data_IF_265311489733
#
_entry.id   IF_265311489733
#
_cell.length_a   1.000
_cell.length_b   1.000
_cell.length_c   1.000
_cell.angle_alpha   90.00
_cell.angle_beta   90.00
_cell.angle_gamma   90.00
#
_symmetry.space_group_name_H-M   'P 1'
#
loop_
_entity.id
_entity.type
_entity.pdbx_description
1 polymer ?
#
# COMPACT_ATOMS: atom_id res chain seq x y z
N UNK A 1 51.46 27.07 -51.10
CA UNK A 1 51.76 26.50 -49.71
C UNK A 1 50.83 25.55 -49.57
N UNK A 2 50.33 24.63 -49.53
CA UNK A 2 49.10 24.03 -49.22
C UNK A 2 49.23 23.60 -47.91
N UNK A 3 48.85 24.25 -46.66
CA UNK A 3 49.05 23.66 -45.09
C UNK A 3 48.04 22.35 -45.28
N UNK A 4 48.45 21.44 -44.84
CA UNK A 4 47.73 20.20 -44.79
C UNK A 4 46.25 19.99 -43.64
N UNK A 5 45.31 19.74 -43.56
CA UNK A 5 44.07 19.53 -43.36
C UNK A 5 44.45 18.64 -41.91
N UNK A 6 44.89 18.24 -42.02
CA UNK A 6 45.73 17.09 -41.07
C UNK A 6 46.20 17.35 -39.80
N UNK A 7 46.78 18.61 -39.74
CA UNK A 7 47.35 19.46 -38.71
C UNK A 7 45.83 20.44 -37.70
N UNK A 8 45.05 20.67 -38.34
CA UNK A 8 43.85 21.25 -37.57
C UNK A 8 43.22 20.04 -36.71
N UNK A 9 43.12 18.77 -36.82
CA UNK A 9 42.84 17.86 -36.45
C UNK A 9 43.32 17.57 -34.74
N UNK A 10 44.69 17.72 -34.84
CA UNK A 10 45.88 17.13 -33.91
C UNK A 10 45.32 18.03 -32.77
N UNK A 11 45.09 19.14 -32.71
CA UNK A 11 44.60 20.40 -31.42
C UNK A 11 43.66 20.09 -31.05
N UNK A 12 42.45 19.47 -31.98
CA UNK A 12 41.03 19.07 -31.14
C UNK A 12 40.74 18.02 -29.91
N UNK A 13 42.00 16.89 -30.15
CA UNK A 13 41.60 16.09 -28.91
C UNK A 13 42.64 15.60 -28.05
N UNK A 14 43.11 17.04 -27.84
CA UNK A 14 43.91 17.39 -26.43
C UNK A 14 43.21 18.10 -25.71
N UNK A 15 41.79 18.78 -25.87
CA UNK A 15 41.24 19.53 -25.03
C UNK A 15 39.74 19.16 -24.83
N UNK A 16 39.33 17.71 -25.05
CA UNK A 16 37.86 17.07 -25.19
C UNK A 16 38.15 16.73 -22.86
N UNK A 17 38.94 16.87 -22.18
CA UNK A 17 38.88 16.64 -20.97
C UNK A 17 38.36 17.86 -20.31
N UNK A 18 38.43 19.01 -20.92
CA UNK A 18 38.14 20.29 -20.00
C UNK A 18 36.33 20.54 -20.24
N UNK A 19 35.91 20.33 -21.50
CA UNK A 19 34.42 20.33 -21.49
C UNK A 19 33.50 18.29 -20.72
N UNK A 20 34.13 17.64 -21.01
CA UNK A 20 33.90 16.62 -20.02
C UNK A 20 33.66 16.74 -18.47
N UNK A 21 34.64 17.58 -18.12
CA UNK A 21 35.27 17.80 -16.23
C UNK A 21 33.78 18.98 -16.39
N UNK A 22 33.79 20.07 -17.59
CA UNK A 22 32.58 21.29 -16.95
C UNK A 22 31.44 20.57 -16.85
N UNK A 23 30.97 19.61 -17.57
CA UNK A 23 29.49 18.63 -17.66
C UNK A 23 29.26 17.91 -16.95
N UNK A 24 30.22 16.95 -16.20
CA UNK A 24 30.36 16.48 -14.96
C UNK A 24 29.96 17.55 -13.89
N UNK A 25 30.70 18.67 -13.69
CA UNK A 25 30.64 19.78 -12.74
C UNK A 25 29.34 20.14 -12.58
N UNK A 26 28.34 20.23 -13.63
CA UNK A 26 27.62 20.84 -13.85
C UNK A 26 26.48 19.97 -13.72
N UNK A 27 26.49 18.51 -13.72
CA UNK A 27 25.65 17.03 -13.47
C UNK A 27 25.57 17.84 -11.82
N UNK A 28 26.70 17.30 -11.07
CA UNK A 28 26.76 17.05 -9.54
C UNK A 28 26.26 18.73 -8.75
N UNK A 29 25.94 19.88 -9.54
CA UNK A 29 25.50 20.83 -9.17
C UNK A 29 23.46 20.73 -9.00
N UNK A 30 23.23 20.33 -9.99
CA UNK A 30 21.81 19.83 -10.39
C UNK A 30 21.63 19.16 -9.26
N UNK A 31 22.34 17.85 -8.65
CA UNK A 31 22.04 16.62 -7.49
C UNK A 31 21.99 17.56 -6.37
N UNK A 32 22.52 18.61 -6.29
CA UNK A 32 22.68 19.62 -4.62
C UNK A 32 21.56 19.99 -4.77
N UNK A 33 21.50 20.92 -5.41
CA UNK A 33 19.88 21.48 -5.55
C UNK A 33 18.60 20.97 -4.80
N UNK A 34 18.62 19.16 -5.87
CA UNK A 34 17.18 18.67 -5.50
C UNK A 34 17.39 18.21 -4.00
N UNK A 35 18.37 17.91 -3.82
CA UNK A 35 18.54 17.20 -2.45
C UNK A 35 18.24 18.18 -0.93
N UNK A 36 18.84 19.77 -1.49
CA UNK A 36 18.57 20.84 -0.54
C UNK A 36 16.90 20.90 -0.44
N UNK A 37 16.28 21.05 -1.49
CA UNK A 37 14.60 20.75 -1.93
C UNK A 37 14.00 19.80 -0.80
N UNK A 38 14.71 19.06 -1.09
CA UNK A 38 14.26 17.59 -0.26
C UNK A 38 14.29 17.45 1.35
N UNK A 39 15.12 18.21 1.81
CA UNK A 39 15.40 18.33 3.11
C UNK A 39 14.78 19.59 3.47
N UNK A 40 14.49 20.94 3.03
CA UNK A 40 13.59 21.97 2.82
C UNK A 40 12.26 21.45 3.03
N UNK A 41 11.35 20.90 2.23
CA UNK A 41 10.28 20.19 2.23
C UNK A 41 10.23 19.39 3.57
N UNK A 42 11.35 18.08 3.90
CA UNK A 42 11.23 17.79 4.98
C UNK A 42 11.40 18.55 6.30
N UNK A 43 11.75 19.52 6.74
CA UNK A 43 12.57 20.76 7.15
C UNK A 43 11.05 21.60 7.93
N UNK A 44 10.23 21.58 6.44
CA UNK A 44 9.10 21.88 6.90
C UNK A 44 8.01 21.24 6.97
N UNK A 45 8.03 20.14 7.02
CA UNK A 45 6.73 19.26 6.83
C UNK A 45 6.37 19.17 8.58
N UNK A 46 4.82 18.93 8.57
CA UNK A 46 4.19 19.06 9.88
C UNK A 46 4.90 18.00 10.52
N UNK A 47 4.42 18.19 11.71
CA UNK A 47 4.99 17.22 13.04
C UNK A 47 4.47 15.73 12.63
N UNK A 48 3.28 15.34 12.26
CA UNK A 48 2.68 14.34 11.72
C UNK A 48 3.49 13.68 10.48
N UNK A 49 4.13 14.29 10.13
CA UNK A 49 4.88 13.24 8.85
C UNK A 49 6.32 12.58 9.47
N UNK A 50 6.42 13.86 10.58
CA UNK A 50 7.75 12.62 11.41
C UNK A 50 7.69 11.15 11.91
N UNK A 51 6.46 11.31 12.55
CA UNK A 51 5.71 10.25 13.03
C UNK A 51 5.60 9.05 11.80
N UNK A 52 4.57 9.94 11.24
CA UNK A 52 4.44 9.01 10.16
C UNK A 52 5.78 7.66 9.01
N UNK A 53 6.75 8.83 8.73
CA UNK A 53 7.52 8.13 8.22
C UNK A 53 8.16 6.80 8.91
N UNK A 54 8.45 7.06 10.92
CA UNK A 54 8.45 5.65 11.07
C UNK A 54 7.83 4.80 10.90
N UNK A 55 5.97 4.97 10.94
CA UNK A 55 5.18 4.23 10.30
C UNK A 55 5.43 3.58 9.17
N UNK A 56 5.62 4.02 7.79
CA UNK A 56 6.05 3.79 7.11
C UNK A 56 7.38 3.38 6.93
N UNK A 57 8.76 3.12 7.48
CA UNK A 57 9.55 2.47 7.21
C UNK A 57 9.30 1.01 8.23
N UNK A 58 8.31 0.66 8.17
CA UNK A 58 7.87 -0.08 9.08
C UNK A 58 8.54 -0.42 10.49
N UNK A 59 8.51 0.89 11.21
CA UNK A 59 8.89 0.85 12.53
C UNK A 59 7.81 0.59 13.46
N UNK A 60 7.80 -0.44 14.24
CA UNK A 60 6.38 -0.88 15.01
C UNK A 60 5.65 -1.85 14.71
N UNK A 61 5.67 -2.24 13.28
CA UNK A 61 4.92 -3.62 12.65
C UNK A 61 5.63 -4.63 13.18
N UNK A 62 4.45 -5.88 14.06
CA UNK A 62 5.48 -7.04 13.58
C UNK A 62 5.87 -7.35 12.62
N UNK A 63 6.78 -7.90 12.64
CA UNK A 63 7.72 -8.78 11.68
C UNK A 63 6.94 -9.95 11.03
N UNK A 64 6.91 -10.11 9.68
CA UNK A 64 5.81 -11.06 9.12
C UNK A 64 5.87 -12.35 9.20
N UNK A 65 6.94 -13.09 10.03
CA UNK A 65 7.12 -14.63 10.06
C UNK A 65 6.89 -14.91 11.37
N UNK A 66 6.67 -13.69 12.61
CA UNK A 66 6.05 -13.59 13.94
C UNK A 66 4.97 -13.11 13.91
N UNK A 67 3.78 -13.58 13.54
CA UNK A 67 2.32 -13.17 13.51
C UNK A 67 2.30 -14.03 15.29
N UNK A 68 1.63 -12.84 16.58
CA UNK A 68 1.56 -13.03 17.55
C UNK A 68 0.17 -13.73 17.46
N UNK A 69 -0.06 -14.73 17.99
CA UNK A 69 -1.79 -15.10 18.31
C UNK A 69 -1.81 -13.97 19.21
N UNK A 70 -2.86 -13.29 19.15
CA UNK A 70 -3.97 -12.58 19.75
C UNK A 70 -4.69 -12.98 20.71
N UNK A 71 -4.64 -12.10 21.71
CA UNK A 71 -5.52 -12.40 23.11
C UNK A 71 -6.34 -11.14 22.98
N UNK A 72 -7.40 -11.37 23.77
CA UNK A 72 -8.75 -10.66 23.78
C UNK A 72 -8.15 -9.07 24.18
N UNK A 73 -7.07 -8.91 24.64
CA UNK A 73 -6.98 -7.25 25.04
C UNK A 73 -5.93 -6.84 24.24
N UNK A 74 -5.69 -7.64 23.31
CA UNK A 74 -4.42 -7.41 22.73
C UNK A 74 -5.41 -6.29 21.36
N UNK A 75 -4.91 -5.09 21.29
CA UNK A 75 -5.33 -4.00 20.48
C UNK A 75 -4.56 -3.91 19.69
N UNK A 76 -5.03 -4.50 18.04
CA UNK A 76 -4.00 -4.12 16.98
C UNK A 76 -3.16 -3.14 16.43
N UNK A 77 -1.93 -2.83 16.08
CA UNK A 77 -0.95 -2.12 15.66
C UNK A 77 -0.86 -0.64 17.08
N UNK A 78 -1.42 -1.30 18.67
CA UNK A 78 -0.71 -1.00 19.91
C UNK A 78 0.45 -0.23 19.86
N UNK A 79 1.44 -0.80 18.82
CA UNK A 79 2.78 -0.07 18.75
C UNK A 79 2.61 1.36 18.20
N UNK A 80 1.87 1.31 17.31
CA UNK A 80 1.68 2.32 16.01
C UNK A 80 0.79 3.55 16.44
N UNK A 81 1.66 4.39 17.81
CA UNK A 81 1.40 5.44 18.46
C UNK A 81 0.41 6.22 17.64
N UNK A 82 0.91 6.85 16.46
CA UNK A 82 0.23 7.54 15.76
C UNK A 82 -0.93 7.26 15.01
N UNK A 83 -1.04 5.85 14.50
CA UNK A 83 -2.28 5.28 14.11
C UNK A 83 -3.09 5.14 15.15
N UNK A 84 -2.91 4.56 16.63
CA UNK A 84 -3.76 4.55 17.83
C UNK A 84 -4.12 5.42 17.59
N UNK A 85 -3.67 7.00 18.08
CA UNK A 85 -4.44 8.20 18.61
C UNK A 85 -5.81 8.34 17.47
N UNK A 86 -4.98 8.20 16.43
CA UNK A 86 -6.01 9.01 15.14
C UNK A 86 -7.23 7.80 14.89
N UNK A 87 -7.10 6.55 15.84
CA UNK A 87 -8.64 6.11 16.03
C UNK A 87 -9.00 6.25 16.78
N UNK A 88 -8.96 6.89 18.03
CA UNK A 88 -9.23 7.52 18.98
C UNK A 88 -10.47 8.20 18.94
N UNK A 89 -9.34 9.49 17.46
CA UNK A 89 -9.98 10.75 17.52
C UNK A 89 -11.50 10.27 16.46
N UNK A 90 -10.85 9.33 15.30
CA UNK A 90 -12.36 8.93 14.61
C UNK A 90 -13.13 8.12 15.49
N UNK A 91 -12.89 7.19 16.48
CA UNK A 91 -13.74 6.86 17.49
C UNK A 91 -14.95 7.96 18.08
N UNK A 92 -14.26 9.01 18.69
CA UNK A 92 -14.87 9.95 19.15
C UNK A 92 -15.78 10.73 18.10
N UNK A 93 -15.24 11.24 16.88
CA UNK A 93 -16.18 11.60 16.22
C UNK A 93 -17.23 10.44 15.33
N UNK A 94 -17.46 9.22 15.45
CA UNK A 94 -18.19 8.14 15.38
C UNK A 94 -19.00 8.44 16.29
N UNK A 95 -18.64 8.44 17.35
CA UNK A 95 -19.57 8.22 19.03
C UNK A 95 -20.56 9.41 18.95
N UNK A 96 -20.06 10.68 18.29
CA UNK A 96 -20.13 11.97 18.12
C UNK A 96 -21.44 11.69 17.28
N UNK A 97 -21.38 11.15 16.46
CA UNK A 97 -22.52 11.08 15.24
C UNK A 97 -23.80 10.30 15.77
N UNK A 98 -24.69 10.97 15.29
CA UNK A 98 -26.29 10.43 15.55
C UNK A 98 -26.73 9.51 14.89
N UNK A 99 -25.72 9.28 13.71
CA UNK A 99 -25.86 7.81 12.64
C UNK A 99 -25.17 6.83 13.16
N UNK A 100 -24.79 7.09 14.39
CA UNK A 100 -23.67 5.66 15.32
C UNK A 100 -24.45 5.16 16.48
N UNK A 101 -25.38 6.08 16.63
CA UNK A 101 -26.88 5.87 17.86
C UNK A 101 -27.29 4.43 17.23
N UNK A 102 -27.53 3.86 18.16
CA UNK A 102 -28.32 2.05 18.02
C UNK A 102 -29.37 2.46 17.87
N UNK A 103 -30.73 1.56 17.17
CA UNK A 103 -31.95 2.14 17.26
C UNK A 103 -32.55 1.70 18.56
N UNK A 104 -33.62 2.62 19.34
CA UNK A 104 -34.43 2.63 20.49
C UNK A 104 -34.76 0.80 20.71
N UNK A 105 -34.72 0.56 19.54
CA UNK A 105 -35.04 -1.22 19.39
C UNK A 105 -34.70 -1.63 18.57
N UNK A 106 -33.47 -2.48 18.86
CA UNK A 106 -32.60 -2.95 17.69
C UNK A 106 -33.14 -4.10 17.82
N UNK A 107 -33.15 -5.36 18.50
CA UNK A 107 -34.42 -6.17 18.11
C UNK A 107 -35.71 -6.33 17.08
N UNK A 108 -36.57 -5.72 17.55
CA UNK A 108 -37.77 -5.30 16.68
C UNK A 108 -37.29 -5.11 14.95
N UNK A 109 -36.46 -3.61 15.02
CA UNK A 109 -35.64 -3.51 13.48
C UNK A 109 -35.20 -4.57 13.04
N UNK A 110 -34.19 -5.32 13.52
CA UNK A 110 -33.95 -6.43 13.20
C UNK A 110 -34.62 -7.54 12.91
N UNK A 111 -36.13 -7.78 13.68
CA UNK A 111 -36.88 -8.84 12.94
C UNK A 111 -37.69 -7.94 11.97
N UNK A 112 -38.37 -6.64 11.77
CA UNK A 112 -38.70 -6.35 10.63
C UNK A 112 -38.12 -6.24 9.63
N UNK A 113 -36.60 -5.94 9.49
CA UNK A 113 -35.43 -6.34 8.13
C UNK A 113 -35.37 -7.62 8.08
N UNK A 114 -35.78 -8.69 8.92
CA UNK A 114 -35.53 -9.93 8.52
C UNK A 114 -36.59 -11.00 7.35
N UNK A 115 -38.14 -10.02 8.01
CA UNK A 115 -39.36 -10.39 7.18
C UNK A 115 -39.00 -9.72 5.70
N UNK A 116 -38.81 -8.16 5.93
CA UNK A 116 -38.79 -8.19 4.16
C UNK A 116 -37.91 -8.86 3.55
N UNK A 117 -36.30 -8.93 4.42
CA UNK A 117 -35.39 -10.01 3.46
C UNK A 117 -36.62 -10.97 3.02
N UNK A 118 -37.08 -11.97 4.10
CA UNK A 118 -37.83 -13.10 3.75
C UNK A 118 -38.87 -12.80 2.66
N UNK A 119 -39.28 -11.80 2.51
CA UNK A 119 -40.60 -11.21 1.75
C UNK A 119 -40.18 -10.77 0.50
N UNK A 120 -38.96 -10.43 0.17
CA UNK A 120 -37.62 -10.45 -1.22
C UNK A 120 -37.18 -11.23 -1.77
N UNK A 121 -37.47 -12.38 -0.93
CA UNK A 121 -37.05 -13.95 -1.27
C UNK A 121 -38.22 -15.16 -1.81
N UNK A 122 -39.44 -14.49 -1.37
CA UNK A 122 -40.62 -15.27 -1.34
C UNK A 122 -41.38 -16.23 -2.37
N UNK A 123 -40.94 -15.72 -3.65
CA UNK A 123 -41.46 -16.28 -4.62
C UNK A 123 -40.30 -16.42 -5.37
N UNK A 124 -38.58 -17.14 -4.34
CA UNK A 124 -37.51 -17.53 -5.26
C UNK A 124 -37.88 -19.03 -4.69
N UNK A 125 -37.66 -20.13 -5.77
CA UNK A 125 -37.72 -21.60 -5.56
C UNK A 125 -36.61 -21.92 -4.34
N UNK A 126 -37.02 -22.90 -3.19
CA UNK A 126 -36.62 -22.81 -2.46
C UNK A 126 -35.05 -23.59 -2.39
N UNK A 127 -35.42 -24.24 -3.90
CA UNK A 127 -34.04 -25.11 -4.74
C UNK A 127 -33.60 -23.89 -5.84
N UNK A 128 -32.98 -23.05 -5.77
CA UNK A 128 -32.54 -22.24 -6.99
C UNK A 128 -31.80 -23.62 -7.56
N UNK A 129 -32.34 -23.91 -8.53
CA UNK A 129 -31.67 -25.35 -9.53
C UNK A 129 -30.41 -24.10 -10.57
N UNK A 130 -29.86 -23.16 -10.28
CA UNK A 130 -29.32 -22.23 -11.25
C UNK A 130 -27.79 -22.71 -11.23
N UNK A 131 -27.69 -23.60 -10.77
CA UNK A 131 -26.40 -24.39 -10.67
C UNK A 131 -26.98 -26.03 -10.26
N UNK A 132 -25.96 -26.59 -11.88
CA UNK A 132 -26.24 -28.20 -11.96
C UNK A 132 -24.94 -28.75 -11.33
N UNK A 133 -25.07 -29.86 -10.77
CA UNK A 133 -23.20 -29.76 -9.67
C UNK A 133 -22.39 -30.08 -11.01
N UNK A 134 -22.58 -30.73 -11.71
CA UNK A 134 -21.73 -29.90 -13.12
C UNK A 134 -21.29 -28.78 -13.20
N UNK A 135 -22.38 -27.71 -12.78
CA UNK A 135 -21.93 -26.26 -13.15
C UNK A 135 -20.98 -25.55 -11.94
N UNK A 136 -21.30 -26.22 -11.06
CA UNK A 136 -20.13 -25.97 -9.57
C UNK A 136 -18.94 -27.11 -10.04
N UNK A 137 -18.77 -28.02 -10.48
CA UNK A 137 -17.33 -28.71 -10.89
C UNK A 137 -16.72 -27.84 -11.90
N UNK A 138 -17.36 -27.04 -12.80
CA UNK A 138 -17.20 -26.28 -13.55
C UNK A 138 -16.58 -25.22 -13.05
N UNK A 139 -17.01 -24.61 -12.02
CA UNK A 139 -16.85 -23.00 -11.30
C UNK A 139 -15.13 -23.76 -10.33
N UNK A 140 -15.52 -24.95 -10.11
CA UNK A 140 -14.27 -25.08 -8.46
C UNK A 140 -13.26 -25.44 -9.77
N UNK A 141 -12.99 -26.28 -11.06
CA UNK A 141 -11.96 -26.42 -11.25
C UNK A 141 -11.35 -24.91 -12.43
N UNK A 142 -11.91 -24.09 -12.24
CA UNK A 142 -11.22 -22.62 -12.84
C UNK A 142 -10.93 -22.24 -11.73
N UNK A 143 -11.13 -22.00 -10.78
CA UNK A 143 -10.36 -21.80 -9.13
C UNK A 143 -9.36 -22.77 -8.84
N UNK A 144 -9.01 -23.90 -8.85
CA UNK A 144 -8.16 -24.74 -9.11
C UNK A 144 -6.92 -24.42 -9.37
N UNK A 145 -6.22 -23.19 -9.56
CA UNK A 145 -5.59 -22.64 -10.73
C UNK A 145 -4.06 -23.53 -9.59
N UNK A 146 -3.19 -23.96 -9.95
CA UNK A 146 -1.67 -24.34 -9.24
C UNK A 146 -1.37 -23.17 -8.48
N UNK A 147 -1.73 -23.57 -7.02
CA UNK A 147 -0.41 -22.85 -6.34
C UNK A 147 0.83 -22.33 -6.67
N UNK A 148 1.24 -20.71 -6.17
CA UNK A 148 2.36 -20.60 -7.50
C UNK A 148 3.65 -21.26 -6.36
N UNK A 149 3.50 -22.14 -5.11
CA UNK A 149 4.46 -22.45 -4.06
C UNK A 149 4.39 -24.30 -4.39
N UNK A 150 3.54 -25.21 -5.35
CA UNK A 150 3.28 -26.09 -5.42
C UNK A 150 4.94 -26.77 -6.53
N UNK A 151 5.23 -25.52 -7.28
CA UNK A 151 6.34 -25.94 -8.14
C UNK A 151 8.10 -25.68 -7.09
N UNK A 152 8.00 -24.98 -5.70
CA UNK A 152 8.90 -24.66 -4.93
C UNK A 152 9.16 -25.58 -4.25
N UNK A 153 9.55 -26.98 -3.89
CA UNK A 153 10.55 -27.99 -3.49
C UNK A 153 11.41 -27.05 -3.45
N UNK A 154 11.27 -26.66 -2.03
CA UNK A 154 12.58 -25.91 -1.38
C UNK A 154 13.54 -27.07 -1.41
N UNK A 155 15.44 -26.63 -2.04
CA UNK A 155 16.44 -27.65 -2.27
C UNK A 155 16.64 -26.37 -0.77
N UNK A 156 16.62 -26.93 0.45
CA UNK A 156 17.06 -26.29 1.80
C UNK A 156 18.77 -25.83 1.55
N UNK A 157 19.75 -25.22 1.57
CA UNK A 157 20.74 -25.65 1.95
C UNK A 157 21.03 -25.96 2.94
#
# INVERSE_FOLDING_TARGET
MRRNICDLVSLTMKNTAIPLISVSFLLLSGCTNSYAQVRQAVNQAPDWYGERRAEIRGEGYPKLYDIPVLTKNDIPGKTLKASAKRGEELLAIFDASERAAPPADAAAEMAALLTRVEAGFADLPADPGFLTQDDIQAIEAAFNVPRVTEGLKVKRP
#
